data_IF_933199368290
#
_entry.id   IF_933199368290
#
_cell.length_a   1.000
_cell.length_b   1.000
_cell.length_c   1.000
_cell.angle_alpha   90.00
_cell.angle_beta   90.00
_cell.angle_gamma   90.00
#
_symmetry.space_group_name_H-M   'P 1'
#
loop_
_entity.id
_entity.type
_entity.pdbx_description
1 polymer ?
#
# COMPACT_ATOMS: atom_id res chain seq x y z
N UNK A 1 -11.25 -14.52 1.88
CA UNK A 1 -10.76 -13.73 3.07
C UNK A 1 -9.69 -12.41 2.28
N UNK A 2 -8.75 -12.78 1.49
CA UNK A 2 -8.02 -12.00 0.79
C UNK A 2 -8.86 -10.62 0.79
N UNK A 3 -9.75 -10.79 -0.33
CA UNK A 3 -10.10 -9.30 -0.64
C UNK A 3 -10.90 -8.84 0.50
N UNK A 4 -11.69 -9.30 1.94
CA UNK A 4 -11.64 -8.54 2.84
C UNK A 4 -10.61 -7.96 3.50
N UNK A 5 -9.00 -8.46 3.35
CA UNK A 5 -8.26 -7.87 3.90
C UNK A 5 -7.79 -6.73 3.34
N UNK A 6 -7.51 -7.33 1.94
CA UNK A 6 -7.36 -5.78 0.81
C UNK A 6 -7.94 -4.61 1.36
N UNK A 7 -9.52 -5.05 1.31
CA UNK A 7 -10.40 -3.64 1.60
C UNK A 7 -9.69 -2.75 2.75
N UNK A 8 -9.07 -3.67 4.16
CA UNK A 8 -9.10 -3.29 5.21
C UNK A 8 -7.86 -2.35 5.42
N UNK A 9 -6.97 -3.19 4.46
CA UNK A 9 -5.54 -2.75 4.22
C UNK A 9 -5.48 -1.67 3.68
N UNK A 10 -6.46 -1.68 2.99
CA UNK A 10 -6.86 -0.22 1.76
C UNK A 10 -6.96 0.79 2.70
N UNK A 11 -8.27 1.00 3.41
CA UNK A 11 -8.96 1.58 4.26
C UNK A 11 -7.40 1.97 5.59
N UNK A 12 -6.74 1.34 6.00
CA UNK A 12 -5.83 1.23 7.11
C UNK A 12 -4.84 2.41 6.47
N UNK A 13 -4.20 1.63 5.05
CA UNK A 13 -3.43 2.85 4.64
C UNK A 13 -3.67 4.35 4.28
N UNK A 14 -4.43 4.09 3.71
CA UNK A 14 -5.61 5.37 3.04
C UNK A 14 -5.58 6.52 4.69
N UNK A 15 -6.14 6.01 5.75
CA UNK A 15 -6.11 6.54 7.00
C UNK A 15 -5.74 7.64 7.36
N UNK A 16 -3.96 6.59 7.70
CA UNK A 16 -2.59 7.07 8.11
C UNK A 16 -2.15 8.03 7.41
N UNK A 17 -2.84 8.62 6.01
CA UNK A 17 -1.75 9.62 5.52
C UNK A 17 -2.99 10.86 5.18
N UNK A 18 -4.00 10.63 5.94
CA UNK A 18 -5.24 12.37 6.42
C UNK A 18 -3.86 13.09 6.69
N UNK A 19 -3.86 14.36 6.23
CA UNK A 19 -3.42 15.29 6.49
C UNK A 19 -4.72 16.24 7.65
N UNK A 20 -3.76 17.27 8.42
CA UNK A 20 -4.97 17.91 8.91
C UNK A 20 -6.07 18.66 8.17
N UNK A 21 -5.90 19.11 6.89
CA UNK A 21 -7.19 19.54 6.32
C UNK A 21 -8.02 18.30 5.48
N UNK A 22 -8.04 17.51 5.92
CA UNK A 22 -8.45 16.33 5.62
C UNK A 22 -8.37 15.74 4.10
N UNK A 23 -7.29 16.54 3.76
CA UNK A 23 -7.01 15.79 2.47
C UNK A 23 -5.48 14.27 2.50
N UNK A 24 -5.63 13.81 1.43
CA UNK A 24 -4.58 13.03 1.26
C UNK A 24 -3.53 13.48 -0.02
N UNK A 25 -2.67 13.66 -0.08
CA UNK A 25 -1.61 14.24 -1.26
C UNK A 25 -1.15 12.42 -1.66
N UNK A 26 -1.28 12.19 -2.96
CA UNK A 26 -1.13 11.50 -3.64
C UNK A 26 0.72 11.17 -3.78
N UNK A 27 1.17 10.06 -3.70
CA UNK A 27 2.34 9.64 -3.30
C UNK A 27 3.23 10.30 -4.51
N UNK A 28 2.80 9.95 -5.92
CA UNK A 28 3.67 10.11 -6.98
C UNK A 28 3.40 11.52 -8.12
N UNK A 29 2.52 12.03 -7.79
CA UNK A 29 2.01 13.60 -8.36
C UNK A 29 1.32 14.61 -7.25
N UNK A 30 1.07 15.64 -7.69
CA UNK A 30 1.04 16.38 -6.62
C UNK A 30 -0.66 16.51 -6.23
N UNK A 31 -1.34 15.80 -7.22
CA UNK A 31 -3.04 15.64 -6.46
C UNK A 31 -3.19 15.26 -5.40
N UNK A 32 -4.09 16.24 -4.66
CA UNK A 32 -4.74 16.01 -2.75
C UNK A 32 -6.31 15.76 -3.28
N UNK A 33 -6.39 15.34 -2.60
CA UNK A 33 -7.77 14.71 -2.47
C UNK A 33 -8.54 13.89 -1.50
N UNK A 34 -9.90 13.65 -1.38
CA UNK A 34 -10.37 13.29 -0.24
C UNK A 34 -10.42 11.77 0.16
N UNK A 35 -10.26 11.37 1.25
CA UNK A 35 -9.91 9.53 1.44
C UNK A 35 -10.49 8.52 0.47
N UNK A 36 -12.26 9.22 0.19
CA UNK A 36 -12.84 8.33 -1.03
C UNK A 36 -12.17 8.55 -2.00
N UNK A 37 -11.54 9.44 -2.74
CA UNK A 37 -11.01 9.97 -3.80
C UNK A 37 -9.53 9.01 -3.95
N UNK A 38 -8.66 8.68 -3.18
CA UNK A 38 -7.52 8.00 -2.96
C UNK A 38 -7.47 6.39 -2.92
N UNK A 39 -6.47 5.43 -3.41
CA UNK A 39 -6.25 4.64 -3.34
C UNK A 39 -5.08 3.75 -3.23
N UNK A 40 -4.90 2.75 -2.33
CA UNK A 40 -3.79 2.31 -1.93
C UNK A 40 -3.07 1.97 -2.90
N UNK A 41 -1.81 2.46 -3.55
CA UNK A 41 -1.31 2.23 -4.41
C UNK A 41 0.37 1.45 -4.15
N UNK A 42 -0.13 -0.26 -5.10
CA UNK A 42 0.79 -1.10 -4.60
C UNK A 42 2.55 -0.86 -5.42
N UNK A 43 3.53 -0.73 -4.69
CA UNK A 43 5.14 -1.45 -5.10
C UNK A 43 5.12 -1.98 -5.74
N UNK A 44 4.88 -3.44 -5.19
CA UNK A 44 4.97 -4.74 -5.40
C UNK A 44 3.82 -4.81 -5.79
N UNK A 45 3.29 -5.35 -6.96
CA UNK A 45 1.76 -6.21 -7.22
C UNK A 45 1.23 -6.81 -6.16
N UNK A 46 -0.03 -7.07 -5.82
CA UNK A 46 -0.81 -7.28 -5.00
C UNK A 46 -0.72 -9.53 -5.30
N UNK A 47 -0.17 -9.34 -6.59
CA UNK A 47 0.21 -10.89 -6.78
C UNK A 47 1.16 -11.63 -6.20
N UNK A 48 1.97 -10.56 -5.10
CA UNK A 48 3.02 -11.11 -4.22
C UNK A 48 2.85 -11.17 -2.85
N UNK A 49 2.39 -12.51 -3.06
CA UNK A 49 1.98 -12.41 -1.27
C UNK A 49 2.57 -11.64 0.22
N UNK A 50 3.88 -12.23 -0.16
CA UNK A 50 4.76 -11.68 0.94
C UNK A 50 4.77 -10.01 0.87
N UNK A 51 4.17 -9.28 -0.17
CA UNK A 51 4.13 -8.13 0.05
C UNK A 51 2.95 -6.97 0.16
N UNK A 52 1.89 -8.02 0.04
CA UNK A 52 0.74 -7.57 -0.57
C UNK A 52 -0.08 -6.52 0.53
N UNK A 53 0.43 -7.06 1.63
CA UNK A 53 0.24 -6.13 3.08
C UNK A 53 1.48 -5.24 3.90
N UNK A 54 1.99 -5.47 2.76
CA UNK A 54 3.32 -4.71 3.93
C UNK A 54 3.13 -3.57 3.64
N UNK A 55 3.44 -2.49 4.91
CA UNK A 55 2.99 -1.07 5.05
C UNK A 55 4.38 -0.27 4.64
N UNK A 56 5.86 -1.07 4.10
CA UNK A 56 6.58 -0.41 3.35
C UNK A 56 6.60 -0.45 1.39
N UNK A 57 5.33 -1.20 1.14
CA UNK A 57 4.76 -1.43 -0.45
C UNK A 57 3.57 -0.38 -1.06
N UNK A 58 3.40 0.21 0.07
CA UNK A 58 1.69 0.59 -0.53
C UNK A 58 2.07 1.84 0.45
N UNK A 59 1.57 3.07 -0.52
CA UNK A 59 1.33 4.22 -0.16
C UNK A 59 0.06 4.85 -0.69
N UNK A 60 -0.49 6.05 -0.54
CA UNK A 60 -1.27 6.45 -1.61
C UNK A 60 -1.56 6.92 -2.52
N UNK A 61 -2.12 6.75 -3.86
CA UNK A 61 -2.24 7.11 -5.01
C UNK A 61 -3.46 7.83 -5.44
N UNK A 62 -3.44 9.06 -6.09
CA UNK A 62 -5.02 8.96 -7.20
C UNK A 62 -4.93 8.03 -8.21
N UNK A 63 -6.32 8.34 -8.69
CA UNK A 63 -6.82 6.68 -9.47
C UNK A 63 -6.04 7.23 -10.94
N UNK A 64 -5.31 8.43 -11.55
CA UNK A 64 -4.72 8.18 -12.38
C UNK A 64 -3.43 7.54 -12.48
N UNK A 65 -2.80 8.11 -11.13
CA UNK A 65 -1.44 7.51 -11.25
C UNK A 65 -1.47 5.92 -10.68
N UNK A 66 -1.85 5.22 -9.73
CA UNK A 66 -2.55 3.90 -9.72
C UNK A 66 -3.03 3.36 -11.11
N UNK A 67 -4.05 3.75 -11.42
CA UNK A 67 -4.65 2.72 -12.59
C UNK A 67 -4.59 3.07 -14.00
N UNK A 68 -4.00 3.96 -14.20
CA UNK A 68 -3.99 4.45 -15.59
C UNK A 68 -2.70 5.03 -16.24
N UNK A 69 -1.70 4.85 -15.13
CA UNK A 69 -0.39 5.22 -15.17
C UNK A 69 0.44 4.19 -14.74
N UNK A 70 0.11 2.65 -14.49
CA UNK A 70 0.52 1.98 -14.39
C UNK A 70 1.37 1.96 -12.94
N UNK A 71 0.89 2.67 -12.18
CA UNK A 71 1.45 2.28 -10.44
C UNK A 71 1.99 3.31 -10.52
N UNK A 72 3.02 4.08 -11.53
CA UNK A 72 3.88 5.17 -11.43
C UNK A 72 5.12 4.30 -10.72
N UNK A 73 5.88 2.93 -10.91
CA UNK A 73 6.58 1.79 -10.19
C UNK A 73 8.25 2.87 -9.80
N UNK A 74 8.91 3.59 -10.79
CA UNK A 74 9.86 3.96 -10.52
C UNK A 74 9.69 5.21 -9.15
N UNK A 75 8.52 5.87 -9.90
CA UNK A 75 8.21 7.02 -9.23
C UNK A 75 7.97 6.50 -7.47
N UNK A 76 7.20 5.07 -7.43
CA UNK A 76 6.34 5.02 -5.91
C UNK A 76 8.00 3.85 -5.73
N UNK A 77 8.96 3.81 -5.62
CA UNK A 77 10.14 3.20 -5.35
C UNK A 77 11.04 4.41 -4.85
N UNK A 78 11.04 5.07 -5.72
CA UNK A 78 11.92 6.46 -5.00
C UNK A 78 11.04 6.72 -3.93
N UNK A 79 9.89 7.25 -3.38
CA UNK A 79 9.40 7.90 -2.75
C UNK A 79 9.01 6.88 -1.53
N UNK A 80 9.15 5.48 -1.50
CA UNK A 80 9.51 4.04 -0.54
C UNK A 80 10.48 4.76 0.11
N UNK A 81 11.91 4.89 -0.80
CA UNK A 81 13.13 5.11 -0.31
C UNK A 81 12.85 6.89 0.66
N UNK A 82 12.30 7.20 0.21
CA UNK A 82 12.41 8.84 0.51
C UNK A 82 11.64 8.59 2.17
N UNK A 83 10.58 7.91 2.52
CA UNK A 83 9.77 8.40 3.47
C UNK A 83 10.36 7.23 4.69
N UNK A 84 10.87 5.83 4.23
CA UNK A 84 10.82 4.54 4.94
C UNK A 84 12.79 4.19 4.90
N UNK A 85 13.28 4.84 3.99
CA UNK A 85 14.81 4.86 4.06
C UNK A 85 14.95 4.37 2.79
N UNK A 86 16.18 5.15 2.22
CA UNK A 86 17.25 4.60 1.49
C UNK A 86 17.24 2.64 1.20
N UNK A 87 16.74 2.07 0.42
CA UNK A 87 17.36 0.52 0.00
C UNK A 87 15.54 -0.19 0.74
N UNK A 88 14.74 0.28 0.73
CA UNK A 88 13.65 0.00 1.29
C UNK A 88 13.19 -1.34 0.25
N UNK A 89 12.58 -0.09 -1.31
CA UNK A 89 12.11 -0.45 -2.26
C UNK A 89 12.73 -1.45 -2.73
N UNK A 90 14.23 -1.98 -2.67
CA UNK A 90 15.20 -3.02 -3.10
C UNK A 90 14.49 -4.29 -2.21
N UNK A 91 14.27 -3.54 -1.22
CA UNK A 91 14.10 -4.81 0.21
C UNK A 91 12.10 -5.42 -0.41
N UNK A 92 11.47 -4.81 -0.89
CA UNK A 92 10.26 -4.79 -0.98
C UNK A 92 10.67 -6.01 -1.98
N UNK A 93 11.22 -5.55 -3.06
CA UNK A 93 11.86 -6.08 -4.56
C UNK A 93 11.79 -7.75 -3.82
N UNK A 94 12.96 -7.68 -3.35
CA UNK A 94 13.51 -8.86 -2.94
C UNK A 94 12.22 -9.77 -2.04
N UNK A 95 11.90 -9.33 -1.55
CA UNK A 95 10.96 -10.10 -0.26
C UNK A 95 9.84 -10.49 -1.11
N UNK A 96 9.40 -9.42 -2.03
CA UNK A 96 8.27 -10.27 -3.42
C UNK A 96 8.30 -11.01 -3.73
N UNK A 97 10.01 -11.58 -3.89
CA UNK A 97 10.14 -12.78 -4.54
C UNK A 97 10.02 -14.04 -3.94
N UNK A 98 9.95 -14.14 -2.84
CA UNK A 98 10.23 -15.33 -1.84
C UNK A 98 8.78 -16.25 -2.12
N UNK A 99 9.07 -17.29 -2.23
CA UNK A 99 7.92 -17.65 -2.47
C UNK A 99 7.54 -18.25 -0.80
N UNK A 100 6.28 -17.83 -0.56
CA UNK A 100 5.22 -17.98 1.01
C UNK A 100 3.98 -17.60 0.67
N UNK A 101 3.44 -19.14 1.23
CA UNK A 101 2.32 -18.88 1.34
C UNK A 101 1.48 -18.84 2.43
N UNK A 102 0.95 -17.81 2.93
CA UNK A 102 0.10 -17.57 4.33
C UNK A 102 -0.81 -18.55 4.65
N UNK A 103 -0.81 -19.12 6.31
CA UNK A 103 -1.93 -20.03 6.80
C UNK A 103 -3.20 -19.36 6.70
N UNK A 104 -3.85 -20.01 6.32
CA UNK A 104 -5.76 -19.73 7.40
C UNK A 104 -5.62 -18.58 8.50
N UNK A 105 -4.43 -19.04 9.70
CA UNK A 105 -4.45 -18.97 10.76
C UNK A 105 -4.12 -17.40 10.52
N UNK A 106 -2.82 -17.67 9.97
CA UNK A 106 -2.22 -16.13 9.43
C UNK A 106 -3.16 -15.15 9.39
N UNK A 107 -4.08 -15.08 7.68
CA UNK A 107 -4.25 -14.53 7.53
C UNK A 107 -5.62 -13.86 8.18
N UNK A 108 -6.48 -14.98 9.02
CA UNK A 108 -7.10 -14.15 10.06
C UNK A 108 -6.22 -13.84 11.37
N UNK A 109 -5.40 -13.48 11.49
CA UNK A 109 -4.73 -13.18 12.91
C UNK A 109 -4.54 -11.85 12.38
N UNK A 110 -3.84 -11.69 10.55
CA UNK A 110 -3.85 -10.74 10.17
C UNK A 110 -5.49 -9.50 9.61
N UNK A 111 -6.70 -9.81 9.17
CA UNK A 111 -7.67 -9.49 8.94
C UNK A 111 -8.07 -9.00 10.46
N UNK A 112 -7.78 -9.96 11.79
CA UNK A 112 -8.29 -9.13 12.94
C UNK A 112 -7.32 -8.12 13.39
N UNK A 113 -6.06 -7.96 13.01
CA UNK A 113 -5.68 -6.66 13.55
C UNK A 113 -5.78 -5.46 12.94
N UNK A 114 -6.35 -5.66 11.33
CA UNK A 114 -6.47 -4.74 10.91
C UNK A 114 -8.04 -3.93 11.01
N UNK A 115 -9.05 -4.74 11.50
CA UNK A 115 -10.08 -4.55 11.92
C UNK A 115 -9.73 -3.54 13.14
N UNK A 116 -9.34 -3.77 14.11
CA UNK A 116 -8.87 -3.25 15.17
C UNK A 116 -8.13 -1.50 14.63
N UNK A 117 -7.73 -1.99 13.87
CA UNK A 117 -7.01 -0.59 13.56
C UNK A 117 -7.56 0.18 12.31
N UNK A 118 -8.97 0.38 12.12
CA UNK A 118 -9.66 0.57 11.17
C UNK A 118 -11.20 0.95 11.71
#
# INVERSE_FOLDING_TARGET
>A
MKGRIDRLFSQYVRAKYIEEDGLIQCATCETRDTYKNMQAGHFMSRRYTNTRWADYNVLPQCKACNMFNQGRQWLMGREIDKRFGAGTAQAMHLQSRETKRMTLRELNALHNELERKV
#
